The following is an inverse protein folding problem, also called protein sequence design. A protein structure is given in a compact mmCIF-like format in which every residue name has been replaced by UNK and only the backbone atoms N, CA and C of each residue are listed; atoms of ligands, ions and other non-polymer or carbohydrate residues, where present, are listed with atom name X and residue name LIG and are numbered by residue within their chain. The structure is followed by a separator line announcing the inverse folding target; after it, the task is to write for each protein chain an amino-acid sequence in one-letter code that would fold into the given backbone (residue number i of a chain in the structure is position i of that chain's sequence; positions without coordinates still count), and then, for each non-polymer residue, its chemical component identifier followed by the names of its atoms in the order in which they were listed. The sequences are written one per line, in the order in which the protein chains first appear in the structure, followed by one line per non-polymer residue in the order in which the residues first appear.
data_IF_458335074562
#
_entry.id   IF_458335074562
#
_cell.length_a   1.000
_cell.length_b   1.000
_cell.length_c   1.000
_cell.angle_alpha   90.00
_cell.angle_beta   90.00
_cell.angle_gamma   90.00
#
_symmetry.space_group_name_H-M   'P 1'
#
loop_
_entity.id
_entity.type
_entity.pdbx_description
1 polymer ?
#
# COMPACT_ATOMS: atom_id res chain seq x y z
N UNK A 1 -3.80 1.71 17.14
CA UNK A 1 -4.44 2.52 18.68
C UNK A 1 -5.04 3.36 18.67
N UNK A 2 -6.44 3.43 19.63
CA UNK A 2 -7.06 4.78 18.87
C UNK A 2 -6.37 5.53 20.56
N UNK A 3 -7.13 7.03 20.02
CA UNK A 3 -6.25 7.91 20.89
C UNK A 3 -6.73 9.46 20.35
N UNK A 4 -7.11 10.50 21.51
CA UNK A 4 -6.60 11.99 20.94
C UNK A 4 -5.78 12.36 21.04
N UNK A 5 -5.79 13.66 20.83
CA UNK A 5 -4.84 14.97 21.54
C UNK A 5 -3.71 14.54 22.46
N UNK A 6 -2.81 15.18 22.55
CA UNK A 6 -1.97 14.43 23.99
C UNK A 6 -2.75 15.27 24.76
N UNK A 7 -2.96 14.35 26.27
CA UNK A 7 -1.68 13.12 26.41
C UNK A 7 -2.34 12.00 25.80
N UNK A 8 -3.24 11.88 25.75
CA UNK A 8 -4.21 11.00 25.03
C UNK A 8 -3.46 9.49 23.87
N UNK A 9 -2.42 10.57 23.32
CA UNK A 9 -1.76 9.93 22.25
C UNK A 9 -0.65 8.70 22.79
N UNK A 10 -0.40 8.85 24.03
CA UNK A 10 0.82 8.77 24.75
C UNK A 10 0.20 7.42 25.87
N UNK A 11 -0.65 6.88 25.66
CA UNK A 11 -1.46 5.86 26.61
C UNK A 11 -0.19 4.40 26.25
N UNK A 12 -0.35 3.72 27.41
CA UNK A 12 0.62 2.24 27.75
C UNK A 12 0.76 1.14 26.20
N UNK A 13 1.74 1.06 26.18
CA UNK A 13 1.48 0.06 24.68
C UNK A 13 0.82 -1.16 25.14
N UNK A 14 -0.19 -1.70 24.59
CA UNK A 14 -0.77 -3.17 25.21
C UNK A 14 -0.25 -4.41 24.06
N UNK A 15 0.80 -4.65 25.47
CA UNK A 15 1.47 -5.89 24.81
C UNK A 15 0.93 -7.37 24.16
N UNK A 16 -0.16 -7.42 24.51
CA UNK A 16 -1.16 -8.35 24.61
C UNK A 16 -1.49 -8.58 23.17
N UNK A 17 -1.31 -7.39 22.16
CA UNK A 17 -1.85 -7.18 20.86
C UNK A 17 -0.75 -7.53 20.02
N UNK A 18 0.26 -7.77 20.67
CA UNK A 18 1.68 -8.54 19.67
C UNK A 18 2.08 -9.69 19.54
N UNK A 19 0.82 -10.58 18.78
CA UNK A 19 0.80 -11.71 18.27
C UNK A 19 0.59 -12.03 16.82
N UNK A 20 1.30 -12.98 16.49
CA UNK A 20 0.79 -13.40 14.87
C UNK A 20 -0.39 -13.11 14.36
N UNK A 21 -1.57 -13.56 15.47
CA UNK A 21 -2.84 -13.11 14.69
C UNK A 21 -3.43 -11.59 14.51
N UNK A 22 -2.37 -10.86 14.51
CA UNK A 22 -2.81 -9.17 14.59
C UNK A 22 -2.33 -8.95 13.21
N UNK A 23 -3.50 -8.71 11.84
CA UNK A 23 -3.86 -8.83 10.80
C UNK A 23 -3.29 -7.52 10.11
N UNK A 24 -3.05 -6.47 11.05
CA UNK A 24 -2.53 -4.63 10.83
C UNK A 24 -1.20 -4.85 11.04
N UNK A 25 -0.30 -5.46 12.31
CA UNK A 25 1.02 -5.63 12.41
C UNK A 25 1.67 -6.87 11.57
N UNK A 26 0.95 -8.04 10.96
CA UNK A 26 1.45 -8.87 9.61
C UNK A 26 1.55 -7.87 8.62
N UNK A 27 0.53 -7.11 8.34
CA UNK A 27 0.66 -6.16 7.10
C UNK A 27 1.43 -5.07 7.05
N UNK A 28 1.84 -4.14 8.06
CA UNK A 28 3.08 -3.35 7.99
C UNK A 28 4.15 -4.12 8.34
N UNK A 29 4.29 -5.67 8.61
CA UNK A 29 5.63 -6.25 8.71
C UNK A 29 5.63 -6.47 6.86
N UNK A 30 5.07 -6.80 6.53
CA UNK A 30 4.98 -6.55 4.57
C UNK A 30 5.52 -5.51 4.05
N UNK A 31 4.59 -4.49 4.53
CA UNK A 31 5.17 -3.30 3.81
C UNK A 31 6.63 -3.31 3.96
N UNK A 32 6.96 -3.09 5.23
CA UNK A 32 8.55 -3.13 5.80
C UNK A 32 9.04 -3.69 4.71
N UNK A 33 9.53 -5.14 4.82
CA UNK A 33 9.94 -5.87 3.62
C UNK A 33 9.86 -5.18 2.25
N UNK A 34 8.83 -4.93 1.37
CA UNK A 34 8.73 -4.54 0.55
C UNK A 34 9.79 -3.19 0.47
N UNK A 35 9.57 -2.23 1.47
CA UNK A 35 9.98 -0.98 1.52
C UNK A 35 12.05 -1.41 1.45
N UNK A 36 12.15 -2.13 2.06
CA UNK A 36 13.58 -2.84 2.46
C UNK A 36 14.53 -3.58 1.10
N UNK A 37 13.25 -4.38 0.14
CA UNK A 37 13.73 -4.54 -1.12
C UNK A 37 14.06 -3.43 -1.45
N UNK A 38 12.82 -2.29 -1.60
CA UNK A 38 12.91 -1.44 -2.62
C UNK A 38 13.63 -0.13 -2.36
N UNK A 39 14.95 -0.36 -1.15
CA UNK A 39 15.76 0.89 -0.79
C UNK A 39 15.85 1.67 -1.24
N UNK A 40 16.68 0.87 -2.50
CA UNK A 40 17.80 1.62 -3.64
C UNK A 40 16.87 2.68 -4.51
N UNK A 41 15.72 2.33 -4.93
CA UNK A 41 14.84 2.96 -5.64
C UNK A 41 13.48 3.81 -4.69
N UNK A 42 13.21 3.80 -3.89
CA UNK A 42 12.90 5.04 -2.83
C UNK A 42 13.84 5.67 -2.80
N UNK A 43 15.37 5.28 -2.47
CA UNK A 43 15.97 6.26 -1.51
C UNK A 43 17.24 7.41 -3.08
N UNK A 44 16.75 6.63 -4.48
CA UNK A 44 17.57 7.22 -5.48
C UNK A 44 16.45 7.69 -6.42
N UNK A 45 15.04 6.72 -6.69
CA UNK A 45 14.61 7.03 -8.15
C UNK A 45 13.74 8.18 -7.90
N UNK A 46 13.59 8.64 -8.98
CA UNK A 46 12.40 9.64 -9.81
C UNK A 46 11.68 9.46 -9.32
N UNK A 47 10.86 9.98 -8.25
CA UNK A 47 9.58 9.79 -7.81
C UNK A 47 8.33 10.44 -9.15
N UNK A 48 7.19 10.01 -8.84
CA UNK A 48 5.93 10.56 -9.56
C UNK A 48 5.02 10.37 -9.00
N UNK A 49 4.01 11.45 -8.68
CA UNK A 49 2.75 11.17 -8.17
C UNK A 49 1.48 11.83 -9.22
N UNK A 50 0.63 10.99 -10.05
CA UNK A 50 -0.28 10.72 -10.95
C UNK A 50 -1.56 10.72 -10.37
N UNK A 51 -2.60 11.85 -10.82
CA UNK A 51 -4.28 11.59 -10.52
C UNK A 51 -4.39 11.20 -11.60
N UNK A 52 -4.96 9.44 -11.47
CA UNK A 52 -5.78 9.15 -12.91
C UNK A 52 -6.89 8.88 -13.15
N UNK A 53 -7.70 9.58 -11.65
CA UNK A 53 -9.16 9.96 -12.12
C UNK A 53 -9.20 10.65 -10.74
N UNK A 54 -10.09 11.48 -10.30
CA UNK A 54 -11.07 11.88 -9.06
C UNK A 54 -10.61 10.51 -8.04
N UNK A 55 -9.95 11.02 -6.66
CA UNK A 55 -10.09 9.98 -5.65
C UNK A 55 -8.73 8.68 -6.03
N UNK A 56 -8.70 8.49 -7.49
CA UNK A 56 -7.72 7.46 -7.69
C UNK A 56 -6.35 8.00 -8.39
N UNK A 57 -5.25 7.24 -7.37
CA UNK A 57 -3.94 8.08 -7.74
C UNK A 57 -3.02 7.23 -7.72
N UNK A 58 -1.74 7.06 -8.52
CA UNK A 58 -0.67 6.64 -8.88
C UNK A 58 0.76 6.86 -8.56
N UNK A 59 1.97 6.38 -7.28
CA UNK A 59 2.43 6.56 -6.99
C UNK A 59 3.60 5.94 -7.86
N UNK A 60 5.28 5.97 -8.46
CA UNK A 60 5.60 5.37 -8.98
C UNK A 60 7.26 6.06 -8.93
N UNK A 61 8.28 4.96 -8.93
CA UNK A 61 9.46 5.07 -8.72
C UNK A 61 10.32 4.84 -9.93
N UNK A 62 11.42 5.51 -10.41
CA UNK A 62 12.18 4.91 -11.74
C UNK A 62 12.95 5.19 -11.26
N UNK A 63 14.07 3.99 -11.14
CA UNK A 63 15.75 4.11 -11.23
C UNK A 63 16.38 2.62 -11.88
N UNK A 64 17.47 3.47 -12.32
CA UNK A 64 17.99 2.19 -13.28
C UNK A 64 17.34 0.95 -14.17
N UNK A 65 16.37 1.39 -14.91
CA UNK A 65 15.50 0.53 -15.52
C UNK A 65 14.69 -0.07 -14.40
N UNK A 66 14.26 -0.45 -13.13
CA UNK A 66 13.73 -0.67 -12.27
C UNK A 66 12.35 0.49 -11.99
N UNK A 67 11.26 -0.49 -12.08
CA UNK A 67 9.86 0.79 -11.56
C UNK A 67 9.26 0.05 -10.99
N UNK A 68 9.11 0.76 -9.48
CA UNK A 68 8.12 0.82 -8.18
C UNK A 68 7.16 1.56 -8.25
N UNK A 69 5.81 0.95 -8.45
CA UNK A 69 4.25 1.31 -8.74
C UNK A 69 3.50 0.72 -7.62
N UNK A 70 2.71 1.92 -7.55
CA UNK A 70 1.23 2.16 -6.17
C UNK A 70 0.37 2.65 -6.90
N UNK A 71 -1.12 1.73 -6.70
CA UNK A 71 -2.10 2.46 -7.07
C UNK A 71 -2.94 2.28 -6.05
N UNK A 72 -3.41 3.12 -5.50
CA UNK A 72 -4.69 3.92 -4.21
C UNK A 72 -5.96 4.53 -4.86
N UNK A 73 -7.13 3.22 -4.23
CA UNK A 73 -8.18 3.75 -4.59
C UNK A 73 -8.74 4.24 -3.74
N UNK A 74 -8.92 5.65 -3.22
CA UNK A 74 -10.01 6.17 -2.28
C UNK A 74 -11.41 6.48 -2.78
N UNK A 75 -11.41 6.58 -4.14
CA UNK A 75 -12.81 6.66 -4.77
C UNK A 75 -13.86 5.80 -4.10
N UNK A 76 -15.20 5.73 -4.66
CA UNK A 76 -16.06 5.52 -4.17
C UNK A 76 -16.52 3.75 -5.21
N UNK A 77 -15.54 3.93 -6.76
CA UNK A 77 -15.79 2.65 -7.40
C UNK A 77 -14.84 1.70 -7.79
N UNK A 78 -15.26 0.75 -8.19
CA UNK A 78 -14.25 -0.23 -8.94
C UNK A 78 -13.33 0.16 -10.18
N UNK A 79 -11.98 -0.35 -9.29
CA UNK A 79 -10.59 0.25 -10.50
C UNK A 79 -10.38 -0.77 -11.22
N UNK A 80 -10.28 -1.51 -12.71
CA UNK A 80 -10.11 -2.42 -12.91
C UNK A 80 -8.41 -2.00 -13.71
N UNK A 81 -7.86 -3.24 -13.91
CA UNK A 81 -6.18 -2.74 -14.39
C UNK A 81 -5.90 -4.32 -14.96
N UNK A 82 -5.12 -4.39 -15.93
CA UNK A 82 -4.61 -5.46 -16.47
C UNK A 82 -3.43 -6.30 -15.63
N UNK A 83 -3.73 -7.77 -15.52
CA UNK A 83 -3.40 -8.51 -14.44
C UNK A 83 -1.46 -8.46 -14.68
N UNK A 84 -1.11 -7.68 -13.74
CA UNK A 84 0.81 -7.66 -13.14
C UNK A 84 0.66 -8.71 -12.33
N UNK A 85 2.08 -8.54 -11.99
CA UNK A 85 2.91 -9.50 -10.76
C UNK A 85 2.69 -8.61 -9.57
N UNK A 86 2.04 -8.71 -8.67
CA UNK A 86 1.80 -7.86 -7.78
C UNK A 86 2.64 -8.33 -6.24
N UNK A 87 3.37 -7.10 -5.91
CA UNK A 87 4.10 -7.77 -4.63
C UNK A 87 3.09 -7.43 -3.13
N UNK A 88 2.12 -6.81 -3.18
CA UNK A 88 1.19 -6.58 -2.15
C UNK A 88 -0.02 -6.03 -2.86
N UNK A 89 -1.59 -6.51 -2.50
CA UNK A 89 -2.66 -5.73 -2.71
C UNK A 89 -3.27 -5.63 -1.39
N UNK A 90 -4.28 -4.94 -1.23
CA UNK A 90 -5.55 -4.82 -0.22
C UNK A 90 -6.97 -4.04 -0.66
N UNK A 91 -8.25 -5.17 -0.39
CA UNK A 91 -9.09 -4.96 -0.73
C UNK A 91 -9.50 -4.70 -2.32
N UNK A 92 -8.87 -5.62 -3.49
CA UNK A 92 -8.55 -6.31 -4.60
C UNK A 92 -9.14 -7.78 -4.67
N UNK A 93 -9.83 -7.95 -6.19
CA UNK A 93 -10.30 -8.69 -6.63
C UNK A 93 -9.45 -9.23 -7.41
N UNK A 94 -8.58 -10.80 -7.90
CA UNK A 94 -7.85 -11.13 -9.19
C UNK A 94 -8.78 -11.94 -10.00
N UNK A 95 -9.22 -11.67 -11.01
CA UNK A 95 -10.13 -12.44 -12.06
C UNK A 95 -9.13 -13.23 -13.09
N UNK A 96 -9.43 -13.22 -14.14
CA UNK A 96 -8.03 -14.26 -15.20
C UNK A 96 -7.08 -13.52 -16.21
N UNK A 97 -8.29 -12.33 -15.92
CA UNK A 97 -6.95 -11.02 -16.96
C UNK A 97 -6.91 -9.76 -16.47
N UNK A 98 -7.58 -9.78 -15.09
CA UNK A 98 -8.11 -8.40 -15.00
C UNK A 98 -7.53 -8.36 -12.85
N UNK A 99 -7.11 -7.57 -12.75
CA UNK A 99 -7.17 -7.13 -10.75
C UNK A 99 -8.13 -6.17 -10.89
N UNK A 100 -8.99 -5.88 -10.17
CA UNK A 100 -10.00 -4.87 -9.65
C UNK A 100 -9.22 -4.44 -8.37
N UNK A 101 -9.43 -2.97 -8.16
CA UNK A 101 -9.29 -2.64 -6.71
C UNK A 101 -10.23 -1.83 -6.47
N UNK A 102 -10.87 -2.33 -5.37
CA UNK A 102 -12.49 -1.84 -4.58
C UNK A 102 -11.98 -0.69 -4.06
N UNK A 103 -12.80 0.61 -3.14
CA UNK A 103 -13.36 1.37 -2.71
C UNK A 103 -12.00 1.07 -1.36
N UNK A 104 -11.32 1.68 -1.04
CA UNK A 104 -10.14 2.11 0.13
C UNK A 104 -9.16 0.74 -0.28
N UNK A 105 -9.05 0.33 -1.76
CA UNK A 105 -8.23 -0.80 -1.92
C UNK A 105 -6.73 -0.15 -2.58
N UNK A 106 -5.95 -0.74 -2.74
CA UNK A 106 -4.41 -0.51 -2.87
C UNK A 106 -3.66 -1.85 -3.72
N UNK A 107 -2.88 -1.54 -4.52
CA UNK A 107 -2.27 -2.43 -5.16
C UNK A 107 -0.39 -1.81 -5.35
N UNK A 108 0.18 -2.71 -5.02
CA UNK A 108 1.92 -2.30 -5.04
C UNK A 108 2.32 -3.52 -6.01
N UNK A 109 3.10 -3.28 -7.12
CA UNK A 109 3.82 -3.78 -8.25
C UNK A 109 5.50 -3.65 -7.69
#
# INVERSE_FOLDING_TARGET
MTGGPDPDCRRCMPWERVSSDNDMLNFMKRLIKIRKYASVIISHGKYSLQEIKSDLVALEWKYEGRILKAIFNQSTEDYLLEKEAVALASNCQELENQLVISPDGFVIF
#
